data_IF_387991960347
#
_entry.id   IF_387991960347
#
_cell.length_a   1.000
_cell.length_b   1.000
_cell.length_c   1.000
_cell.angle_alpha   90.00
_cell.angle_beta   90.00
_cell.angle_gamma   90.00
#
_symmetry.space_group_name_H-M   'P 1'
#
loop_
_entity.id
_entity.type
_entity.pdbx_description
1 polymer ?
#
# COMPACT_ATOMS: atom_id res chain seq x y z
N UNK A 1 -2.85 -27.32 -3.13
CA UNK A 1 -3.94 -26.54 -3.93
C UNK A 1 -4.37 -25.96 -5.26
N UNK A 2 -2.88 -25.69 -5.93
CA UNK A 2 -3.43 -25.63 -7.74
C UNK A 2 -4.21 -26.20 -8.04
N UNK A 3 -4.06 -27.78 -8.29
CA UNK A 3 -4.71 -29.27 -8.53
C UNK A 3 -6.07 -28.73 -8.28
N UNK A 4 -6.08 -28.19 -7.01
CA UNK A 4 -7.45 -28.56 -6.29
C UNK A 4 -8.97 -27.33 -7.09
N UNK A 5 -8.56 -26.10 -7.75
CA UNK A 5 -8.52 -25.09 -7.86
C UNK A 5 -8.87 -24.56 -9.69
N UNK A 6 -7.55 -25.50 -10.42
CA UNK A 6 -7.25 -25.29 -11.82
C UNK A 6 -8.17 -26.11 -12.66
N UNK A 7 -9.56 -26.91 -12.29
CA UNK A 7 -10.77 -27.58 -13.05
C UNK A 7 -11.76 -26.03 -12.99
N UNK A 8 -12.35 -25.91 -13.61
CA UNK A 8 -13.51 -25.17 -13.96
C UNK A 8 -14.97 -25.40 -13.05
N UNK A 9 -15.50 -24.96 -12.37
CA UNK A 9 -16.66 -24.88 -11.15
C UNK A 9 -17.77 -25.79 -11.78
N UNK A 10 -17.96 -26.49 -11.36
CA UNK A 10 -19.57 -26.95 -11.92
C UNK A 10 -20.69 -26.59 -11.15
N UNK A 11 -21.85 -26.68 -11.61
CA UNK A 11 -22.94 -26.35 -11.50
C UNK A 11 -23.18 -26.54 -9.84
N UNK A 12 -23.01 -27.91 -9.62
CA UNK A 12 -23.03 -28.87 -8.56
C UNK A 12 -22.29 -28.51 -7.51
N UNK A 13 -21.30 -27.97 -7.16
CA UNK A 13 -20.33 -27.45 -6.15
C UNK A 13 -21.10 -25.63 -5.41
N UNK A 14 -20.66 -26.05 -4.15
CA UNK A 14 -20.89 -24.55 -3.57
C UNK A 14 -20.47 -23.23 -4.64
N UNK A 15 -21.63 -22.48 -4.22
CA UNK A 15 -21.11 -20.98 -4.42
C UNK A 15 -19.19 -20.64 -4.19
N UNK A 16 -18.92 -21.22 -2.65
CA UNK A 16 -17.53 -20.81 -2.62
C UNK A 16 -16.47 -21.13 -3.39
N UNK A 17 -16.48 -22.76 -3.65
CA UNK A 17 -15.87 -23.26 -4.42
C UNK A 17 -15.94 -22.37 -5.96
N UNK A 18 -16.75 -22.30 -6.80
CA UNK A 18 -17.29 -22.07 -7.81
C UNK A 18 -16.59 -20.71 -7.77
N UNK A 19 -16.27 -19.09 -6.95
CA UNK A 19 -16.27 -18.37 -6.63
C UNK A 19 -14.33 -18.59 -6.75
N UNK A 20 -13.66 -19.27 -5.70
CA UNK A 20 -12.63 -19.65 -5.67
C UNK A 20 -11.98 -19.91 -6.95
N UNK A 21 -12.72 -21.21 -7.56
CA UNK A 21 -12.35 -21.35 -9.44
C UNK A 21 -12.12 -20.41 -9.83
N UNK A 22 -13.30 -19.21 -9.73
CA UNK A 22 -13.59 -18.13 -11.02
C UNK A 22 -11.95 -16.93 -10.82
N UNK A 23 -12.20 -16.89 -9.65
CA UNK A 23 -10.73 -16.13 -9.17
C UNK A 23 -9.69 -16.85 -9.49
N UNK A 24 -9.27 -17.84 -9.16
CA UNK A 24 -8.34 -18.35 -9.70
C UNK A 24 -8.00 -18.27 -11.45
N UNK A 25 -8.79 -19.03 -12.06
CA UNK A 25 -9.06 -18.87 -13.68
C UNK A 25 -8.74 -17.86 -13.97
N UNK A 26 -9.23 -16.88 -13.45
CA UNK A 26 -8.80 -15.06 -14.15
C UNK A 26 -7.75 -14.82 -13.74
N UNK A 27 -6.60 -15.43 -13.11
CA UNK A 27 -5.60 -15.00 -12.64
C UNK A 27 -4.44 -15.74 -13.57
N UNK A 28 -4.82 -16.94 -13.90
CA UNK A 28 -4.26 -18.06 -14.74
C UNK A 28 -4.56 -17.89 -16.12
N UNK A 29 -5.17 -17.81 -16.65
CA UNK A 29 -5.82 -17.45 -17.88
C UNK A 29 -4.93 -16.08 -18.46
N UNK A 30 -4.24 -16.31 -19.05
CA UNK A 30 -3.56 -15.76 -20.19
C UNK A 30 -4.17 -14.51 -20.75
N UNK A 31 -5.43 -13.91 -20.85
CA UNK A 31 -6.12 -12.98 -21.58
C UNK A 31 -5.50 -11.58 -20.98
N UNK A 32 -5.05 -11.53 -19.74
CA UNK A 32 -4.49 -10.35 -19.68
C UNK A 32 -3.13 -10.24 -19.82
N UNK A 33 -2.51 -10.97 -20.06
CA UNK A 33 -0.71 -11.37 -20.63
C UNK A 33 -0.82 -11.10 -22.58
N UNK A 34 -2.12 -11.67 -22.96
CA UNK A 34 -2.05 -11.85 -24.56
C UNK A 34 -3.34 -10.38 -24.85
N UNK A 35 -3.85 -9.80 -23.95
CA UNK A 35 -4.68 -8.77 -24.35
C UNK A 35 -3.20 -7.48 -24.42
N UNK A 36 -2.93 -7.08 -25.76
CA UNK A 36 -2.07 -5.91 -26.44
C UNK A 36 -2.79 -4.77 -25.84
N UNK A 37 -2.53 -4.38 -24.31
CA UNK A 37 -2.97 -3.25 -23.93
C UNK A 37 -1.90 -2.65 -24.87
N UNK A 38 -2.33 -2.36 -26.24
CA UNK A 38 -1.41 -1.67 -27.33
C UNK A 38 -1.06 -0.38 -26.90
N UNK A 39 -2.21 0.48 -25.99
CA UNK A 39 -1.33 1.90 -25.19
C UNK A 39 -2.24 1.06 -23.65
N UNK A 40 -0.85 1.79 -22.70
CA UNK A 40 -0.76 2.00 -21.23
C UNK A 40 -2.11 2.33 -21.23
N UNK A 41 -3.01 3.11 -21.67
CA UNK A 41 -3.97 4.48 -21.39
C UNK A 41 -5.24 3.30 -21.22
N UNK A 42 -5.26 2.01 -21.53
CA UNK A 42 -6.03 0.99 -21.12
C UNK A 42 -6.11 -0.07 -19.98
N UNK A 43 -5.34 0.62 -19.30
CA UNK A 43 -4.58 -0.21 -18.03
C UNK A 43 -5.97 0.00 -17.20
N UNK A 44 -6.47 -1.13 -16.42
CA UNK A 44 -7.49 -0.74 -15.62
C UNK A 44 -6.68 0.49 -14.16
N UNK A 45 -5.40 0.15 -13.84
CA UNK A 45 -4.96 1.33 -13.16
C UNK A 45 -5.66 2.66 -13.64
N UNK A 46 -5.83 3.24 -14.63
CA UNK A 46 -6.24 4.48 -14.56
C UNK A 46 -7.38 4.78 -14.13
N UNK A 47 -8.75 3.61 -14.41
CA UNK A 47 -9.67 3.88 -14.22
C UNK A 47 -9.76 3.98 -12.11
N UNK A 48 -8.92 3.39 -12.14
CA UNK A 48 -8.55 3.49 -10.25
C UNK A 48 -7.97 5.00 -10.28
N UNK A 49 -7.02 5.43 -10.54
CA UNK A 49 -6.52 6.70 -10.47
C UNK A 49 -7.10 8.25 -11.04
N UNK A 50 -8.62 7.92 -11.10
CA UNK A 50 -9.41 8.97 -11.97
C UNK A 50 -9.80 9.49 -11.15
N UNK A 51 -10.95 10.58 -11.40
CA UNK A 51 -11.50 11.15 -10.45
C UNK A 51 -12.93 10.67 -9.50
N UNK A 52 -13.36 9.86 -9.99
CA UNK A 52 -14.39 8.72 -9.85
C UNK A 52 -14.10 7.24 -9.00
N UNK A 53 -12.38 7.30 -8.96
CA UNK A 53 -11.97 5.94 -7.85
C UNK A 53 -11.30 6.33 -7.20
N UNK A 54 -10.37 6.37 -6.93
CA UNK A 54 -9.46 6.67 -5.24
C UNK A 54 -8.80 8.43 -5.26
N UNK A 55 -9.28 8.74 -6.83
CA UNK A 55 -8.21 10.44 -6.85
C UNK A 55 -7.30 10.07 -7.98
N UNK A 56 -6.90 11.51 -8.55
CA UNK A 56 -5.77 11.38 -8.94
C UNK A 56 -4.89 11.69 -8.71
N UNK A 57 -3.86 11.02 -9.04
CA UNK A 57 -1.93 10.92 -8.57
C UNK A 57 -1.49 12.38 -8.94
N UNK A 58 -1.11 13.05 -8.07
CA UNK A 58 -0.43 14.17 -8.58
C UNK A 58 0.94 14.29 -9.49
N UNK A 59 1.63 13.26 -9.12
CA UNK A 59 2.38 12.99 -10.38
C UNK A 59 2.15 12.75 -11.56
N UNK A 60 1.24 11.86 -12.03
CA UNK A 60 0.75 12.14 -13.36
C UNK A 60 0.49 12.91 -13.71
N UNK A 61 -0.15 13.71 -13.33
CA UNK A 61 -1.32 14.89 -13.47
C UNK A 61 -0.27 16.47 -13.90
N UNK A 62 0.85 16.41 -13.48
CA UNK A 62 1.79 17.74 -13.07
C UNK A 62 1.15 18.24 -12.85
N UNK A 63 1.12 20.11 -13.64
CA UNK A 63 0.56 20.96 -13.78
C UNK A 63 -0.71 21.08 -13.63
N UNK A 64 -1.49 20.22 -14.22
CA UNK A 64 -2.81 19.88 -14.34
C UNK A 64 -4.12 19.47 -12.97
N UNK A 65 -2.83 18.87 -12.18
CA UNK A 65 -3.46 18.57 -10.66
C UNK A 65 -3.77 20.16 -10.13
N UNK A 66 -5.07 20.25 -9.07
CA UNK A 66 -5.85 20.75 -8.76
C UNK A 66 -5.98 20.77 -7.33
N UNK A 67 -4.56 21.78 -6.47
CA UNK A 67 -4.49 21.13 -5.26
C UNK A 67 -5.58 21.68 -4.30
N UNK A 68 -6.33 22.72 -5.13
CA UNK A 68 -7.67 23.45 -3.97
C UNK A 68 -8.70 22.53 -3.93
N UNK A 69 -8.59 21.12 -5.08
CA UNK A 69 -9.81 20.27 -4.66
C UNK A 69 -9.62 18.39 -3.87
N UNK A 70 -8.22 18.55 -3.72
CA UNK A 70 -7.35 17.64 -2.54
C UNK A 70 -8.12 17.83 -0.95
N UNK A 71 -8.65 16.88 -0.70
CA UNK A 71 -9.21 16.11 0.43
C UNK A 71 -8.54 14.90 0.80
N UNK A 72 -7.71 15.51 1.75
CA UNK A 72 -7.28 13.98 2.33
C UNK A 72 -7.81 12.89 2.96
N UNK A 73 -8.67 13.54 3.95
CA UNK A 73 -10.14 12.44 4.28
C UNK A 73 -10.47 11.72 3.68
N UNK A 74 -11.24 11.93 2.40
CA UNK A 74 -11.68 11.55 1.49
C UNK A 74 -10.78 10.22 0.68
N UNK A 75 -9.60 10.59 -0.08
CA UNK A 75 -8.48 10.06 -0.35
C UNK A 75 -7.96 9.01 0.99
N UNK A 76 -8.05 9.13 1.51
CA UNK A 76 -7.52 8.11 2.56
C UNK A 76 -8.91 7.07 3.22
N UNK A 77 -9.98 7.48 3.18
CA UNK A 77 -11.75 6.56 2.92
C UNK A 77 -11.89 5.92 1.64
N UNK A 78 -11.24 6.18 0.44
CA UNK A 78 -11.32 5.44 -0.40
C UNK A 78 -9.95 4.64 -0.41
N UNK A 79 -8.53 4.89 -0.42
CA UNK A 79 -7.93 3.82 -0.19
C UNK A 79 -8.20 3.06 0.93
N UNK A 80 -9.35 3.61 1.85
CA UNK A 80 -9.34 2.56 2.84
C UNK A 80 -10.62 0.81 2.12
N UNK A 81 -11.11 1.44 1.78
CA UNK A 81 -12.15 0.61 0.87
C UNK A 81 -11.49 -0.06 -0.01
N UNK A 82 -10.40 0.56 -0.64
CA UNK A 82 -9.37 -0.88 -1.90
C UNK A 82 -8.24 -1.48 -0.69
N UNK A 83 -8.56 -1.54 0.12
CA UNK A 83 -7.57 -2.68 1.62
C UNK A 83 -5.98 -1.69 1.30
N UNK A 84 -5.94 -0.45 1.23
CA UNK A 84 -4.46 0.28 1.20
C UNK A 84 -4.56 1.04 2.13
N UNK A 85 -3.81 0.88 3.52
CA UNK A 85 -3.89 1.47 4.57
C UNK A 85 -2.00 1.69 4.99
N UNK A 86 -1.57 2.84 4.34
CA UNK A 86 0.25 3.01 4.32
C UNK A 86 0.30 4.22 5.65
N UNK A 87 -0.50 4.95 6.03
CA UNK A 87 -0.42 6.24 7.25
C UNK A 87 -0.79 4.99 8.45
N UNK A 88 -2.36 4.97 8.80
CA UNK A 88 -2.30 4.31 9.64
C UNK A 88 -3.04 3.57 9.17
N UNK A 89 -3.50 2.17 9.68
CA UNK A 89 -4.32 0.86 9.51
C UNK A 89 -5.56 0.79 10.34
N UNK A 90 -6.61 0.27 10.14
CA UNK A 90 -8.01 0.57 10.71
C UNK A 90 -8.71 -0.86 11.06
N UNK A 91 -8.88 -1.35 12.22
CA UNK A 91 -9.36 -2.85 11.86
C UNK A 91 -10.51 -3.03 13.34
N UNK A 92 -11.98 -3.85 12.79
CA UNK A 92 -12.56 -3.85 13.97
C UNK A 92 -12.04 -5.03 14.75
N UNK A 93 -11.98 -5.02 15.66
CA UNK A 93 -11.49 -6.31 16.55
C UNK A 93 -11.94 -6.41 17.83
N UNK A 94 -12.34 -7.25 18.45
CA UNK A 94 -12.83 -7.48 19.62
C UNK A 94 -12.46 -6.65 20.62
N UNK A 95 -12.98 -5.81 21.47
CA UNK A 95 -12.42 -5.78 22.90
C UNK A 95 -11.47 -6.46 23.97
N UNK A 96 -10.64 -6.40 24.35
CA UNK A 96 -9.51 -6.74 25.55
C UNK A 96 -10.19 -7.37 26.44
N UNK A 97 -10.92 -6.44 26.95
CA UNK A 97 -11.32 -6.15 28.02
C UNK A 97 -12.86 -6.55 28.19
N UNK A 98 -13.92 -6.15 27.17
CA UNK A 98 -15.05 -7.35 27.14
C UNK A 98 -15.21 -7.50 25.73
N UNK A 99 -15.32 -8.57 25.97
CA UNK A 99 -15.45 -9.57 24.59
C UNK A 99 -16.20 -9.78 23.75
N UNK A 100 -17.15 -9.61 24.36
CA UNK A 100 -18.67 -9.34 23.49
C UNK A 100 -18.94 -7.86 22.61
N UNK A 101 -17.84 -7.19 22.90
CA UNK A 101 -17.91 -5.89 22.25
C UNK A 101 -16.63 -5.65 21.18
N UNK A 102 -17.45 -5.33 19.90
CA UNK A 102 -16.20 -4.97 18.90
C UNK A 102 -15.83 -3.29 19.05
N UNK A 103 -14.27 -3.07 18.97
CA UNK A 103 -13.97 -1.47 18.89
C UNK A 103 -13.31 -1.56 17.22
N UNK A 104 -13.28 -0.11 17.03
CA UNK A 104 -12.69 0.33 15.68
C UNK A 104 -10.87 0.87 16.16
N UNK A 105 -10.37 -0.05 15.83
CA UNK A 105 -8.93 0.73 16.66
C UNK A 105 -8.03 0.54 15.44
N UNK A 106 -6.88 1.60 16.00
CA UNK A 106 -6.51 2.57 15.36
C UNK A 106 -4.79 2.41 15.15
N UNK A 107 -4.23 1.30 14.33
CA UNK A 107 -2.91 1.36 14.75
C UNK A 107 -1.70 2.20 13.71
N UNK A 108 -0.62 2.04 14.23
CA UNK A 108 0.32 2.85 13.58
C UNK A 108 0.49 1.87 11.75
N UNK A 109 0.66 2.79 10.43
CA UNK A 109 1.08 2.33 9.77
C UNK A 109 2.24 1.94 9.19
N UNK A 110 2.89 1.62 8.36
CA UNK A 110 4.44 1.23 8.50
C UNK A 110 4.43 1.91 6.58
N UNK A 111 5.91 2.36 6.85
CA UNK A 111 6.62 2.67 5.50
C UNK A 111 6.41 1.92 4.49
N UNK A 112 6.83 1.97 3.15
CA UNK A 112 6.61 0.85 1.62
C UNK A 112 7.30 -0.51 2.28
N UNK A 113 8.79 -0.25 2.71
CA UNK A 113 9.67 -1.10 3.21
C UNK A 113 10.14 -0.93 4.38
N UNK A 114 10.64 -2.02 5.13
CA UNK A 114 11.38 -2.13 6.39
C UNK A 114 11.93 -0.62 6.65
N UNK A 115 11.56 -0.17 7.76
CA UNK A 115 12.75 1.48 7.86
C UNK A 115 13.58 0.54 8.38
N UNK A 116 14.52 0.05 8.48
CA UNK A 116 16.10 -0.19 8.32
C UNK A 116 16.64 -0.12 6.84
N UNK A 117 15.79 0.03 5.72
CA UNK A 117 16.41 0.29 4.79
C UNK A 117 16.20 1.55 4.59
N UNK A 118 15.91 2.07 4.56
CA UNK A 118 15.82 4.08 5.09
C UNK A 118 16.75 4.43 5.99
N UNK A 119 17.07 4.18 7.11
CA UNK A 119 17.86 4.61 8.24
C UNK A 119 19.47 4.21 8.22
N UNK A 120 19.37 2.92 7.65
CA UNK A 120 20.77 2.32 7.72
C UNK A 120 21.67 2.97 6.43
N UNK A 121 22.29 3.60 6.61
CA UNK A 121 23.06 4.19 5.54
C UNK A 121 25.01 3.52 5.95
N UNK A 122 25.17 3.50 6.42
CA UNK A 122 26.74 1.93 6.71
C UNK A 122 26.12 0.62 5.65
N UNK A 123 25.57 0.21 5.53
CA UNK A 123 25.45 -1.03 4.99
C UNK A 123 25.10 -0.86 3.29
N UNK A 124 25.80 -1.45 2.39
CA UNK A 124 25.79 -1.30 1.05
C UNK A 124 24.82 -2.01 0.56
N UNK A 125 24.10 -3.05 1.20
CA UNK A 125 23.19 -3.58 0.63
C UNK A 125 22.04 -2.93 0.77
N UNK A 126 21.94 -2.36 1.98
CA UNK A 126 20.75 -1.60 2.34
C UNK A 126 20.51 -0.29 1.52
N UNK A 127 21.59 0.09 1.33
CA UNK A 127 21.48 1.69 0.03
C UNK A 127 21.24 0.86 -0.99
N UNK A 128 21.77 -0.55 -1.70
CA UNK A 128 21.16 -0.83 -3.01
C UNK A 128 19.38 -0.93 -3.10
N UNK A 129 19.41 -1.58 -2.07
CA UNK A 129 18.06 -2.15 -1.89
C UNK A 129 17.23 -0.70 -2.56
N UNK A 130 17.05 0.54 -1.40
CA UNK A 130 16.87 2.03 -1.37
C UNK A 130 16.99 2.51 -2.91
N UNK A 131 17.85 2.27 -3.32
CA UNK A 131 18.12 2.42 -4.76
C UNK A 131 17.51 2.00 -6.00
N UNK A 132 17.21 0.81 -5.63
CA UNK A 132 16.15 0.27 -6.58
C UNK A 132 14.90 0.39 -6.39
N UNK A 133 14.50 0.64 -5.04
CA UNK A 133 13.00 0.86 -4.68
C UNK A 133 12.71 2.30 -5.65
N UNK A 134 13.65 3.02 -5.56
CA UNK A 134 13.76 4.16 -6.10
C UNK A 134 13.57 3.89 -7.82
N UNK A 135 14.41 3.38 -8.18
CA UNK A 135 14.22 3.22 -9.41
C UNK A 135 13.20 2.63 -9.80
N UNK A 136 12.60 1.67 -9.33
CA UNK A 136 10.75 0.88 -9.47
C UNK A 136 9.72 2.09 -9.38
N UNK A 137 9.98 2.92 -8.62
CA UNK A 137 8.83 3.94 -8.75
C UNK A 137 8.89 4.86 -9.87
N UNK A 138 10.40 5.41 -10.00
CA UNK A 138 10.48 6.13 -11.39
C UNK A 138 10.21 5.40 -12.79
N UNK A 139 10.77 3.99 -12.71
CA UNK A 139 10.26 3.68 -13.68
C UNK A 139 8.32 3.10 -13.45
N UNK A 140 8.02 2.72 -12.76
CA UNK A 140 6.00 2.80 -13.12
C UNK A 140 5.85 4.13 -13.32
N UNK A 141 6.56 4.96 -12.25
CA UNK A 141 6.03 6.41 -12.83
C UNK A 141 6.03 6.94 -14.38
N UNK A 142 7.13 6.79 -15.00
CA UNK A 142 6.77 7.16 -16.58
C UNK A 142 6.11 5.60 -17.00
N UNK A 143 6.24 4.65 -16.82
CA UNK A 143 5.11 3.98 -17.67
C UNK A 143 3.61 4.40 -17.62
N UNK A 144 3.45 4.63 -16.21
CA UNK A 144 2.06 5.59 -16.09
C UNK A 144 1.48 7.21 -16.51
N UNK A 145 2.99 7.81 -16.78
CA UNK A 145 2.87 9.09 -17.14
C UNK A 145 3.04 9.17 -18.55
N UNK A 146 3.81 8.45 -19.35
CA UNK A 146 4.00 8.12 -20.88
C UNK A 146 5.36 8.84 -21.25
N UNK A 147 5.71 9.04 -20.02
CA UNK A 147 7.37 9.19 -20.40
C UNK A 147 7.45 10.91 -20.02
N UNK A 148 7.05 11.66 -18.83
CA UNK A 148 6.27 12.68 -18.38
C UNK A 148 7.91 13.34 -17.91
N UNK A 149 8.45 14.43 -18.05
CA UNK A 149 9.95 14.62 -17.22
C UNK A 149 10.01 15.57 -16.22
N UNK A 150 8.94 15.74 -15.17
CA UNK A 150 9.14 16.25 -14.24
C UNK A 150 8.77 14.84 -12.64
N UNK A 151 9.02 13.79 -13.06
CA UNK A 151 9.11 12.22 -12.46
C UNK A 151 9.85 12.56 -11.35
N UNK A 152 10.91 12.72 -11.86
CA UNK A 152 12.29 12.60 -10.90
C UNK A 152 12.33 13.20 -9.34
N UNK A 153 11.91 14.52 -9.33
CA UNK A 153 11.72 15.47 -8.23
C UNK A 153 10.41 15.14 -7.61
N UNK A 154 9.47 14.60 -8.20
CA UNK A 154 8.47 14.14 -7.15
C UNK A 154 8.57 12.58 -6.14
N UNK A 155 9.48 11.79 -7.03
CA UNK A 155 9.87 10.62 -6.60
C UNK A 155 11.31 10.39 -5.30
N UNK A 156 11.44 11.51 -5.45
CA UNK A 156 12.52 12.46 -4.29
C UNK A 156 11.82 12.69 -3.25
N UNK A 157 11.03 13.37 -3.02
CA UNK A 157 10.16 14.04 -2.27
C UNK A 157 9.55 12.53 -1.26
N UNK A 158 8.51 11.89 -2.14
CA UNK A 158 7.79 11.18 -1.84
C UNK A 158 9.26 9.73 -0.64
N UNK A 159 10.45 9.29 -1.36
CA UNK A 159 11.27 9.04 -0.53
C UNK A 159 11.91 9.57 0.33
N UNK A 160 11.55 11.41 0.43
CA UNK A 160 12.14 11.93 1.67
C UNK A 160 10.82 11.54 3.01
N UNK A 161 9.69 11.30 2.06
CA UNK A 161 8.71 11.60 3.47
C UNK A 161 8.44 10.29 4.46
N UNK A 162 8.58 8.83 3.21
CA UNK A 162 8.97 7.61 3.46
C UNK A 162 10.33 7.75 4.60
N UNK A 163 11.05 8.07 4.57
CA UNK A 163 12.20 7.99 5.30
C UNK A 163 12.11 8.58 6.65
N UNK A 164 11.41 10.22 6.54
CA UNK A 164 11.24 10.45 7.88
C UNK A 164 9.52 9.79 8.38
N UNK A 165 9.10 9.46 7.63
CA UNK A 165 8.08 8.69 8.09
C UNK A 165 8.37 7.11 9.37
N UNK A 166 9.79 6.76 8.85
CA UNK A 166 10.62 5.89 9.39
C UNK A 166 11.26 6.33 10.72
N UNK A 167 11.76 7.44 10.65
CA UNK A 167 12.48 8.04 11.57
C UNK A 167 11.53 8.21 12.87
N UNK A 168 9.77 8.59 12.53
CA UNK A 168 8.80 8.96 13.11
C UNK A 168 8.56 7.41 13.85
N UNK A 169 8.29 6.30 13.10
CA UNK A 169 8.30 5.14 13.44
C UNK A 169 8.93 4.38 14.41
N UNK A 170 10.56 4.99 14.19
CA UNK A 170 11.36 4.65 14.83
C UNK A 170 11.37 5.22 16.13
N UNK A 171 11.43 6.07 16.69
CA UNK A 171 11.30 7.05 18.18
C UNK A 171 10.33 6.64 18.38
N UNK A 172 8.86 6.28 17.97
CA UNK A 172 7.73 6.30 18.92
C UNK A 172 8.13 4.68 19.65
N UNK A 173 8.79 3.88 18.78
CA UNK A 173 8.77 2.64 19.11
C UNK A 173 9.93 2.38 20.55
N UNK A 174 10.77 2.96 20.23
CA UNK A 174 11.89 3.25 21.84
C UNK A 174 11.31 4.16 23.01
N UNK A 175 10.33 5.17 22.42
CA UNK A 175 10.07 5.83 23.72
C UNK A 175 8.70 4.54 24.67
N UNK A 176 7.89 4.46 24.21
CA UNK A 176 6.94 2.72 24.33
C UNK A 176 7.67 2.05 25.20
N UNK A 177 8.72 1.60 24.44
CA UNK A 177 9.59 0.29 24.96
C UNK A 177 10.10 1.18 26.25
N UNK A 178 10.51 2.14 26.16
CA UNK A 178 10.99 3.00 27.52
C UNK A 178 9.85 3.23 28.44
N UNK A 179 9.53 3.39 28.24
CA UNK A 179 7.75 3.69 29.32
C UNK A 179 7.41 2.67 29.73
N UNK A 180 7.16 1.69 29.09
CA UNK A 180 6.74 -0.06 29.49
C UNK A 180 7.65 -0.55 30.35
N UNK A 181 8.84 -0.38 29.96
CA UNK A 181 10.26 -1.00 31.10
C UNK A 181 10.11 -0.09 31.95
N UNK A 182 10.01 1.21 32.05
CA UNK A 182 9.80 2.00 33.50
C UNK A 182 8.61 1.67 34.42
N UNK A 183 7.51 1.53 33.40
CA UNK A 183 6.20 1.02 34.60
C UNK A 183 6.51 -0.51 35.08
N UNK A 184 6.63 -1.26 34.14
CA UNK A 184 7.27 -2.52 34.70
C UNK A 184 7.94 -2.29 35.94
N UNK A 185 8.80 -1.71 35.96
CA UNK A 185 9.98 -1.55 37.11
C UNK A 185 9.49 -1.13 38.36
N UNK A 186 8.58 0.12 38.11
CA UNK A 186 7.54 0.73 39.03
C UNK A 186 6.55 0.00 39.57
N UNK A 187 6.13 -1.33 38.92
CA UNK A 187 5.52 -2.62 39.58
C UNK A 187 6.15 -3.58 40.06
N UNK A 188 7.24 -3.65 40.09
CA UNK A 188 8.22 -4.67 40.95
C UNK A 188 9.36 -4.47 41.85
N UNK A 189 9.06 -2.97 42.34
CA UNK A 189 9.29 -2.54 43.54
C UNK A 189 8.27 -2.41 44.55
#
# INVERSE_FOLDING_TARGET
>A
MAELVDRPGTKDESIAIQKARQLYTSCMHNSFRTSHFSSYKHLPIYQVLSADGIGQWPILQGSSWNRSEFNLERLLSHLFTHQVQSIFELYVTQDEVEPTKYLLQFFRGEPAMSKTFFLNTTNPDYMKYLRSYKRLMLESVLILSQGSPTVSSDVEAILEFETNFAKVLFILTYFFTILSVHVLKAWLI
#
